data_IF_595438806577
#
_entry.id   IF_595438806577
#
_cell.length_a   1.000
_cell.length_b   1.000
_cell.length_c   1.000
_cell.angle_alpha   90.00
_cell.angle_beta   90.00
_cell.angle_gamma   90.00
#
_symmetry.space_group_name_H-M   'P 1'
#
loop_
_entity.id
_entity.type
_entity.pdbx_description
1 polymer ?
2 non-polymer ?
3 non-polymer ?
4 water ?
#
# COMPACT_ATOMS: atom_id res chain seq x y z
N UNK A 1 -1.43 -4.97 -2.83
CA UNK A 1 -2.36 -4.68 -3.93
C UNK A 1 -3.62 -5.58 -3.91
N UNK A 2 -4.66 -4.95 -4.49
CA UNK A 2 -5.96 -5.64 -4.56
C UNK A 2 -5.96 -6.54 -5.78
N UNK A 3 -6.50 -7.74 -5.54
CA UNK A 3 -6.62 -8.72 -6.63
C UNK A 3 -7.83 -8.47 -7.53
N UNK A 4 -8.61 -7.45 -7.72
CA UNK A 4 -9.72 -7.60 -8.69
C UNK A 4 -10.98 -7.42 -7.76
N UNK A 5 -12.08 -7.32 -8.46
CA UNK A 5 -13.48 -7.13 -7.97
C UNK A 5 -14.15 -8.50 -8.10
N UNK A 6 -15.01 -8.86 -7.17
CA UNK A 6 -15.70 -10.19 -7.25
C UNK A 6 -17.18 -9.82 -6.91
N UNK A 7 -18.06 -10.40 -7.66
CA UNK A 7 -19.48 -10.10 -7.30
C UNK A 7 -19.76 -10.75 -5.94
N UNK A 8 -20.59 -10.15 -5.15
CA UNK A 8 -21.07 -10.66 -3.87
C UNK A 8 -21.68 -12.09 -4.06
N UNK A 9 -22.43 -12.21 -5.14
CA UNK A 9 -23.08 -13.52 -5.44
C UNK A 9 -22.03 -14.55 -5.72
N UNK A 10 -20.78 -14.30 -6.06
CA UNK A 10 -19.77 -15.31 -6.31
C UNK A 10 -19.04 -15.71 -5.04
N UNK A 11 -19.18 -15.02 -3.91
CA UNK A 11 -18.48 -15.36 -2.66
C UNK A 11 -19.33 -16.30 -1.78
N UNK A 12 -18.78 -16.93 -0.74
CA UNK A 12 -19.61 -17.78 0.12
C UNK A 12 -20.75 -16.95 0.60
N UNK A 13 -21.91 -17.58 0.89
CA UNK A 13 -23.08 -16.89 1.42
C UNK A 13 -22.82 -16.20 2.78
N UNK A 14 -21.86 -16.76 3.54
CA UNK A 14 -21.66 -16.11 4.83
C UNK A 14 -21.08 -14.70 4.58
N UNK A 15 -20.45 -14.41 3.41
CA UNK A 15 -20.00 -13.04 3.14
C UNK A 15 -21.18 -12.13 3.11
N UNK A 16 -22.32 -12.55 2.51
CA UNK A 16 -23.53 -11.76 2.49
C UNK A 16 -24.01 -11.47 3.90
N UNK A 17 -23.97 -12.52 4.75
CA UNK A 17 -24.42 -12.31 6.13
C UNK A 17 -23.67 -11.21 6.88
N UNK A 18 -22.31 -11.30 6.73
CA UNK A 18 -21.46 -10.28 7.40
C UNK A 18 -21.79 -8.87 6.91
N UNK A 19 -21.94 -8.66 5.59
CA UNK A 19 -22.23 -7.33 5.07
C UNK A 19 -23.54 -6.90 5.65
N UNK A 20 -24.50 -7.84 5.88
CA UNK A 20 -25.80 -7.41 6.47
C UNK A 20 -25.66 -6.94 7.91
N UNK A 21 -24.77 -7.63 8.61
CA UNK A 21 -24.50 -7.23 9.94
C UNK A 21 -23.78 -5.87 9.93
N UNK A 22 -22.89 -5.73 8.98
CA UNK A 22 -22.16 -4.44 8.97
C UNK A 22 -23.13 -3.30 8.74
N UNK A 23 -24.12 -3.44 7.87
CA UNK A 23 -25.14 -2.40 7.56
C UNK A 23 -26.07 -2.05 8.72
N UNK A 24 -26.37 -3.05 9.54
CA UNK A 24 -27.29 -2.92 10.69
C UNK A 24 -26.55 -2.60 11.96
N UNK A 25 -25.27 -2.50 11.84
CA UNK A 25 -24.30 -2.27 12.91
C UNK A 25 -24.35 -3.37 13.99
N UNK A 26 -24.39 -4.56 13.45
CA UNK A 26 -24.32 -5.76 14.26
C UNK A 26 -25.72 -6.14 14.70
N UNK A 27 -25.68 -6.91 15.77
CA UNK A 27 -24.46 -7.30 16.52
C UNK A 27 -23.84 -8.44 15.78
N UNK A 28 -22.66 -8.66 16.26
CA UNK A 28 -21.77 -9.62 15.57
C UNK A 28 -21.52 -10.80 16.47
N UNK A 29 -21.26 -11.88 15.79
CA UNK A 29 -21.00 -13.09 16.55
C UNK A 29 -19.72 -13.08 17.39
N UNK A 30 -18.68 -12.30 17.11
CA UNK A 30 -17.35 -12.23 17.74
C UNK A 30 -17.10 -10.87 18.31
N UNK A 31 -16.54 -10.83 19.52
CA UNK A 31 -16.28 -9.53 20.18
C UNK A 31 -15.24 -8.72 19.33
N UNK A 32 -14.27 -9.31 18.70
CA UNK A 32 -13.26 -8.81 17.77
C UNK A 32 -13.78 -8.17 16.44
N UNK A 33 -15.09 -8.35 16.21
CA UNK A 33 -15.64 -7.84 14.98
C UNK A 33 -15.74 -6.33 15.17
N UNK A 34 -15.12 -5.69 14.14
CA UNK A 34 -15.16 -4.22 14.12
C UNK A 34 -13.83 -3.59 14.57
N UNK A 35 -12.84 -4.31 15.01
CA UNK A 35 -11.54 -3.74 15.40
C UNK A 35 -10.90 -3.22 14.07
N UNK A 36 -9.94 -2.34 14.36
CA UNK A 36 -9.10 -1.75 13.29
C UNK A 36 -8.23 -2.79 12.66
N UNK A 37 -8.11 -2.69 11.34
CA UNK A 37 -7.21 -3.49 10.53
C UNK A 37 -6.08 -2.47 10.25
N UNK A 38 -4.86 -2.83 10.57
CA UNK A 38 -3.76 -1.88 10.35
C UNK A 38 -3.19 -1.73 8.94
N UNK A 39 -3.40 -2.71 8.10
CA UNK A 39 -2.88 -2.68 6.72
C UNK A 39 -1.33 -2.59 6.80
N UNK A 40 -0.76 -3.23 7.78
CA UNK A 40 0.70 -3.19 8.06
C UNK A 40 1.59 -3.65 6.91
N UNK A 41 1.08 -4.61 6.15
CA UNK A 41 1.84 -5.10 5.00
C UNK A 41 1.67 -4.31 3.71
N UNK A 42 0.89 -3.28 3.78
CA UNK A 42 0.54 -2.41 2.65
C UNK A 42 -0.09 -3.15 1.48
N UNK A 43 -0.93 -4.22 1.62
CA UNK A 43 -1.63 -4.89 0.53
C UNK A 43 -2.71 -3.95 0.09
N UNK A 44 -3.46 -3.23 0.91
CA UNK A 44 -4.46 -2.28 0.55
C UNK A 44 -3.84 -0.86 0.40
N UNK A 45 -4.60 -0.04 -0.25
CA UNK A 45 -4.21 1.36 -0.39
C UNK A 45 -3.89 1.95 0.97
N UNK A 46 -2.83 2.79 1.00
CA UNK A 46 -2.42 3.58 2.17
C UNK A 46 -3.46 4.60 2.56
N UNK A 47 -3.85 4.54 3.85
CA UNK A 47 -4.89 5.38 4.45
C UNK A 47 -4.58 5.76 5.88
N UNK A 48 -5.13 6.65 6.62
CA UNK A 48 -4.79 6.87 8.02
C UNK A 48 -5.21 5.63 8.84
N UNK A 49 -4.67 5.51 9.97
CA UNK A 49 -4.94 4.48 10.98
C UNK A 49 -6.44 4.60 11.36
N UNK A 50 -7.11 3.43 11.32
CA UNK A 50 -8.57 3.48 11.69
C UNK A 50 -9.48 3.59 10.46
N UNK A 51 -8.93 3.70 9.24
CA UNK A 51 -9.66 3.83 8.00
C UNK A 51 -10.17 2.39 7.73
N UNK A 52 -9.48 1.35 8.08
CA UNK A 52 -9.92 -0.05 7.79
C UNK A 52 -10.35 -0.75 9.11
N UNK A 53 -11.40 -1.58 8.96
CA UNK A 53 -11.89 -2.36 10.14
C UNK A 53 -12.12 -3.81 9.72
N UNK A 54 -11.93 -4.76 10.62
CA UNK A 54 -12.06 -6.18 10.19
C UNK A 54 -13.32 -6.86 10.83
N UNK A 55 -13.96 -7.72 10.07
CA UNK A 55 -15.17 -8.47 10.49
C UNK A 55 -15.02 -9.89 10.08
N UNK A 56 -15.36 -10.87 10.92
CA UNK A 56 -15.24 -12.26 10.49
C UNK A 56 -16.30 -12.68 9.46
N UNK A 57 -15.98 -13.54 8.59
CA UNK A 57 -16.80 -14.26 7.62
C UNK A 57 -16.70 -15.69 8.24
N UNK A 58 -17.88 -16.10 8.79
CA UNK A 58 -17.91 -17.48 9.41
C UNK A 58 -17.66 -18.54 8.33
N UNK A 59 -16.79 -19.48 8.68
CA UNK A 59 -16.37 -20.68 8.07
C UNK A 59 -17.23 -21.86 8.69
N UNK A 60 -18.18 -22.36 7.88
CA UNK A 60 -19.05 -23.48 8.35
C UNK A 60 -18.20 -24.65 8.86
N UNK A 61 -18.50 -25.08 10.09
CA UNK A 61 -17.86 -26.23 10.71
C UNK A 61 -16.61 -25.83 11.41
N UNK A 62 -16.05 -24.64 11.29
CA UNK A 62 -14.82 -24.31 12.00
C UNK A 62 -15.10 -24.06 13.47
N UNK A 63 -14.14 -24.53 14.24
CA UNK A 63 -14.07 -24.31 15.70
C UNK A 63 -13.48 -22.91 15.93
N UNK A 64 -12.68 -22.42 14.98
CA UNK A 64 -12.00 -21.12 15.16
C UNK A 64 -12.66 -20.10 14.23
N UNK A 65 -12.12 -18.84 14.36
CA UNK A 65 -12.73 -17.85 13.44
C UNK A 65 -12.32 -18.08 11.97
N UNK A 66 -11.42 -19.02 11.71
CA UNK A 66 -10.86 -19.47 10.46
C UNK A 66 -10.11 -18.27 9.78
N UNK A 67 -10.18 -18.34 8.46
CA UNK A 67 -9.46 -17.46 7.53
C UNK A 67 -10.20 -16.46 6.71
N UNK A 68 -11.51 -16.42 6.76
CA UNK A 68 -12.26 -15.49 5.95
C UNK A 68 -12.58 -14.28 6.76
N UNK A 69 -12.45 -13.12 6.05
CA UNK A 69 -12.72 -11.82 6.68
C UNK A 69 -13.19 -10.84 5.61
N UNK A 70 -13.93 -9.91 6.10
CA UNK A 70 -14.36 -8.76 5.32
C UNK A 70 -13.64 -7.57 6.01
N UNK A 71 -12.94 -6.80 5.12
CA UNK A 71 -12.27 -5.53 5.50
C UNK A 71 -13.08 -4.35 4.97
N UNK A 72 -13.62 -3.47 5.77
CA UNK A 72 -14.27 -2.30 5.19
C UNK A 72 -13.26 -1.06 5.18
N UNK A 73 -13.47 -0.18 4.23
CA UNK A 73 -12.67 1.06 4.18
C UNK A 73 -13.70 2.06 4.45
N UNK A 74 -13.40 3.30 4.78
CA UNK A 74 -14.36 4.35 5.03
C UNK A 74 -15.15 4.82 3.83
N UNK A 75 -14.74 4.59 2.60
CA UNK A 75 -15.47 5.05 1.44
C UNK A 75 -16.74 4.24 1.21
N UNK A 76 -17.63 4.85 0.48
CA UNK A 76 -18.91 4.28 0.06
C UNK A 76 -18.66 2.98 -0.67
N UNK A 77 -19.26 1.85 -0.21
CA UNK A 77 -19.09 0.56 -0.88
C UNK A 77 -17.66 -0.01 -0.92
N UNK A 78 -16.73 0.46 -0.12
CA UNK A 78 -15.37 -0.09 -0.15
C UNK A 78 -15.30 -1.28 0.82
N UNK A 79 -15.32 -2.51 0.26
CA UNK A 79 -15.30 -3.60 1.23
C UNK A 79 -14.48 -4.62 0.54
N UNK A 80 -13.57 -5.25 1.19
CA UNK A 80 -12.71 -6.22 0.61
C UNK A 80 -12.90 -7.62 1.34
N UNK A 81 -12.85 -8.62 0.51
CA UNK A 81 -12.87 -10.00 1.02
C UNK A 81 -11.46 -10.59 0.91
N UNK A 82 -11.17 -11.31 2.03
CA UNK A 82 -9.97 -12.14 2.10
C UNK A 82 -10.40 -13.56 2.55
N UNK A 83 -9.95 -14.54 1.86
CA UNK A 83 -10.20 -15.97 2.21
C UNK A 83 -8.97 -16.65 2.75
N UNK A 84 -7.82 -15.98 2.90
CA UNK A 84 -6.52 -16.55 3.26
C UNK A 84 -5.75 -15.78 4.36
N UNK A 85 -6.57 -15.26 5.25
CA UNK A 85 -6.22 -14.54 6.45
C UNK A 85 -5.30 -13.35 6.13
N UNK A 86 -5.84 -12.42 5.32
CA UNK A 86 -5.18 -11.17 4.93
C UNK A 86 -4.05 -11.35 3.94
N UNK A 87 -3.77 -12.45 3.29
CA UNK A 87 -2.74 -12.59 2.27
C UNK A 87 -3.17 -11.87 0.96
N UNK A 88 -4.39 -12.06 0.46
CA UNK A 88 -4.91 -11.51 -0.79
C UNK A 88 -6.28 -10.88 -0.52
N UNK A 89 -6.80 -9.95 -1.28
CA UNK A 89 -8.07 -9.23 -1.03
C UNK A 89 -8.70 -9.02 -2.38
N UNK A 90 -10.00 -9.01 -2.35
CA UNK A 90 -10.69 -8.75 -3.64
C UNK A 90 -11.67 -7.71 -3.18
N UNK A 91 -11.95 -6.74 -4.04
CA UNK A 91 -13.00 -5.80 -3.71
C UNK A 91 -14.40 -6.51 -4.04
N UNK A 92 -15.28 -6.22 -3.10
CA UNK A 92 -16.60 -6.82 -3.27
C UNK A 92 -17.52 -5.86 -4.02
N UNK A 93 -18.16 -6.46 -5.05
CA UNK A 93 -19.18 -5.73 -5.79
C UNK A 93 -20.61 -6.24 -5.32
N UNK A 94 -21.25 -5.42 -4.57
CA UNK A 94 -22.62 -5.72 -4.04
C UNK A 94 -23.73 -5.59 -5.06
N UNK A 95 -23.39 -5.13 -6.26
CA UNK A 95 -24.41 -4.93 -7.28
C UNK A 95 -24.57 -6.21 -8.09
N UNK A 96 -23.83 -7.30 -7.91
CA UNK A 96 -23.93 -8.49 -8.70
C UNK A 96 -23.68 -9.80 -7.93
N UNK B 1 28.71 11.62 -3.19
CA UNK B 1 28.99 10.75 -4.35
C UNK B 1 27.81 9.75 -4.48
N UNK B 2 27.54 9.37 -5.72
CA UNK B 2 26.53 8.31 -5.99
C UNK B 2 27.32 6.99 -5.86
N UNK B 3 26.81 6.03 -5.07
CA UNK B 3 27.47 4.74 -4.80
C UNK B 3 27.61 3.76 -5.94
N UNK B 4 27.00 4.13 -7.03
CA UNK B 4 27.15 3.19 -8.20
C UNK B 4 25.69 3.06 -8.64
N UNK B 5 25.52 2.06 -9.45
CA UNK B 5 24.20 1.75 -10.00
C UNK B 5 23.65 0.44 -9.42
N UNK B 6 22.32 0.59 -9.43
CA UNK B 6 21.60 -0.62 -8.94
C UNK B 6 20.52 -1.02 -9.96
N UNK B 7 20.44 -2.33 -10.26
CA UNK B 7 19.38 -2.78 -11.13
C UNK B 7 18.05 -2.59 -10.41
N UNK B 8 17.06 -2.15 -11.19
CA UNK B 8 15.70 -1.97 -10.71
C UNK B 8 15.22 -3.30 -10.10
N UNK B 9 15.68 -4.32 -10.74
CA UNK B 9 15.36 -5.69 -10.40
C UNK B 9 15.94 -6.07 -9.07
N UNK B 10 17.00 -5.60 -8.53
CA UNK B 10 17.64 -5.87 -7.28
C UNK B 10 16.90 -5.11 -6.17
N UNK B 11 16.03 -4.14 -6.46
CA UNK B 11 15.41 -3.35 -5.40
C UNK B 11 14.12 -3.98 -4.87
N UNK B 12 13.64 -3.51 -3.70
CA UNK B 12 12.29 -3.98 -3.22
C UNK B 12 11.28 -3.72 -4.32
N UNK B 13 10.30 -4.59 -4.44
CA UNK B 13 9.29 -4.40 -5.43
C UNK B 13 8.57 -3.06 -5.32
N UNK B 14 8.42 -2.39 -4.20
CA UNK B 14 7.75 -1.11 -4.05
C UNK B 14 8.42 0.05 -4.84
N UNK B 15 9.72 -0.18 -5.02
CA UNK B 15 10.63 0.72 -5.83
C UNK B 15 10.02 0.87 -7.24
N UNK B 16 9.58 -0.28 -7.82
CA UNK B 16 8.91 -0.27 -9.10
C UNK B 16 7.59 0.45 -9.03
N UNK B 17 6.81 0.32 -7.96
CA UNK B 17 5.52 1.01 -7.90
C UNK B 17 5.72 2.53 -7.89
N UNK B 18 6.75 2.88 -7.08
CA UNK B 18 6.96 4.36 -6.99
C UNK B 18 7.38 4.93 -8.36
N UNK B 19 8.28 4.19 -9.03
CA UNK B 19 8.71 4.64 -10.39
C UNK B 19 7.45 4.77 -11.28
N UNK B 20 6.53 3.83 -11.18
CA UNK B 20 5.27 3.84 -11.93
C UNK B 20 4.46 5.04 -11.51
N UNK B 21 4.28 5.45 -10.27
CA UNK B 21 3.55 6.66 -9.94
C UNK B 21 4.21 7.96 -10.44
N UNK B 22 5.54 7.88 -10.42
CA UNK B 22 6.32 9.05 -10.86
C UNK B 22 6.00 9.28 -12.34
N UNK B 23 6.03 8.23 -13.12
CA UNK B 23 5.74 8.31 -14.56
C UNK B 23 4.39 8.96 -14.86
N UNK B 24 3.34 8.58 -14.13
CA UNK B 24 1.97 9.10 -14.32
C UNK B 24 1.64 10.37 -13.56
N UNK B 25 2.66 10.73 -12.81
CA UNK B 25 2.53 11.89 -11.95
C UNK B 25 1.42 11.63 -10.91
N UNK B 26 1.48 10.46 -10.30
CA UNK B 26 0.48 10.26 -9.21
C UNK B 26 -0.83 9.65 -9.77
N UNK B 27 -1.88 9.67 -8.98
CA UNK B 27 -2.01 10.22 -7.61
C UNK B 27 -1.06 9.55 -6.61
N UNK B 28 -0.45 10.24 -5.67
CA UNK B 28 0.57 9.70 -4.77
C UNK B 28 -0.05 9.29 -3.45
N UNK B 29 0.48 8.27 -2.79
CA UNK B 29 -0.12 7.92 -1.50
C UNK B 29 0.07 8.91 -0.38
N UNK B 30 1.28 9.54 -0.26
CA UNK B 30 1.55 10.50 0.84
C UNK B 30 1.54 11.92 0.34
N UNK B 31 1.08 12.77 1.20
CA UNK B 31 1.04 14.23 0.96
C UNK B 31 2.50 14.76 0.75
N UNK B 32 3.52 14.14 1.27
CA UNK B 32 4.95 14.46 1.17
C UNK B 32 5.56 13.95 -0.11
N UNK B 33 4.84 13.19 -0.93
CA UNK B 33 5.36 12.69 -2.19
C UNK B 33 5.47 13.87 -3.21
N UNK B 34 6.66 13.97 -3.80
CA UNK B 34 6.87 15.01 -4.83
C UNK B 34 7.36 16.33 -4.29
N UNK B 35 7.84 16.41 -3.10
CA UNK B 35 8.36 17.65 -2.51
C UNK B 35 9.82 17.72 -3.08
N UNK B 36 10.25 19.01 -3.06
CA UNK B 36 11.65 19.23 -3.50
C UNK B 36 12.60 18.59 -2.50
N UNK B 37 13.57 18.00 -3.06
CA UNK B 37 14.70 17.45 -2.31
C UNK B 37 15.84 18.55 -2.35
N UNK B 38 16.23 19.09 -1.19
CA UNK B 38 17.27 20.12 -1.10
C UNK B 38 18.71 19.64 -1.29
N UNK B 39 19.01 18.36 -1.16
CA UNK B 39 20.40 17.92 -1.36
C UNK B 39 21.36 18.73 -0.47
N UNK B 40 20.82 19.07 0.68
CA UNK B 40 21.41 19.82 1.79
C UNK B 40 22.77 19.17 2.06
N UNK B 41 23.08 17.90 2.05
CA UNK B 41 24.51 17.50 2.30
C UNK B 41 25.35 17.21 1.05
N UNK B 42 24.96 17.69 -0.13
CA UNK B 42 25.61 17.48 -1.41
C UNK B 42 26.10 16.06 -1.66
N UNK B 43 25.19 15.13 -1.33
CA UNK B 43 25.59 13.72 -1.60
C UNK B 43 25.48 13.58 -3.12
N UNK B 44 24.42 14.22 -3.66
CA UNK B 44 24.14 14.21 -5.13
C UNK B 44 24.77 15.52 -5.69
N UNK B 45 25.01 15.48 -6.99
CA UNK B 45 25.57 16.66 -7.70
C UNK B 45 24.83 17.92 -7.37
N UNK B 46 25.58 19.00 -7.08
CA UNK B 46 24.97 20.33 -6.83
C UNK B 46 24.21 20.84 -8.04
N UNK B 47 22.98 21.28 -7.90
CA UNK B 47 22.02 21.74 -8.89
C UNK B 47 21.23 22.86 -8.28
N UNK B 48 20.54 23.66 -9.05
CA UNK B 48 19.70 24.72 -8.47
C UNK B 48 18.61 24.09 -7.55
N UNK B 49 18.13 24.86 -6.60
CA UNK B 49 17.00 24.41 -5.77
C UNK B 49 15.81 24.15 -6.70
N UNK B 50 15.25 22.93 -6.55
CA UNK B 50 14.10 22.55 -7.39
C UNK B 50 14.37 21.56 -8.46
N UNK B 51 15.63 21.19 -8.66
CA UNK B 51 16.06 20.19 -9.62
C UNK B 51 15.64 18.74 -9.24
N UNK B 52 15.69 18.51 -7.96
CA UNK B 52 15.42 17.22 -7.28
C UNK B 52 14.06 17.23 -6.58
N UNK B 53 13.43 16.06 -6.66
CA UNK B 53 12.12 15.84 -5.97
C UNK B 53 12.18 14.44 -5.28
N UNK B 54 11.38 14.46 -4.16
CA UNK B 54 11.50 13.06 -3.52
C UNK B 54 10.10 12.42 -3.42
N UNK B 55 10.21 11.08 -3.50
CA UNK B 55 8.98 10.22 -3.51
C UNK B 55 9.21 9.04 -2.57
N UNK B 56 8.15 8.64 -1.82
CA UNK B 56 8.27 7.53 -0.85
C UNK B 56 8.33 6.20 -1.59
N UNK B 57 9.12 5.27 -1.16
CA UNK B 57 9.19 3.86 -1.51
C UNK B 57 8.58 3.20 -0.16
N UNK B 58 7.34 2.72 -0.36
CA UNK B 58 6.72 2.13 0.86
C UNK B 58 7.51 0.90 1.34
N UNK B 59 7.60 0.84 2.69
CA UNK B 59 8.27 -0.28 3.39
C UNK B 59 7.11 -1.09 4.07
N UNK B 60 6.76 -2.25 3.52
CA UNK B 60 5.77 -3.13 4.13
C UNK B 60 6.25 -3.44 5.58
N UNK B 61 5.39 -3.31 6.57
CA UNK B 61 5.70 -3.56 7.95
C UNK B 61 6.20 -2.33 8.67
N UNK B 62 6.58 -1.23 8.04
CA UNK B 62 7.00 -0.10 8.91
C UNK B 62 5.76 0.62 9.45
N UNK B 63 5.83 1.34 10.57
CA UNK B 63 4.70 2.08 11.08
C UNK B 63 4.71 3.52 10.57
N UNK B 64 5.86 3.84 9.91
CA UNK B 64 6.01 5.21 9.34
C UNK B 64 6.21 5.06 7.82
N UNK B 65 6.46 6.25 7.27
CA UNK B 65 6.84 6.34 5.85
C UNK B 65 8.22 5.65 5.67
N UNK B 66 8.99 5.37 6.71
CA UNK B 66 10.23 4.64 6.68
C UNK B 66 11.41 5.41 5.99
N UNK B 67 12.36 4.63 5.50
CA UNK B 67 13.57 5.33 4.96
C UNK B 67 13.85 5.16 3.51
N UNK B 68 13.02 4.47 2.76
CA UNK B 68 13.32 4.29 1.34
C UNK B 68 12.65 5.39 0.55
N UNK B 69 13.48 5.81 -0.48
CA UNK B 69 12.95 6.97 -1.25
C UNK B 69 13.57 6.82 -2.63
N UNK B 70 12.82 7.43 -3.46
CA UNK B 70 13.45 7.69 -4.77
C UNK B 70 13.47 9.18 -5.06
N UNK B 71 14.64 9.59 -5.48
CA UNK B 71 14.89 11.03 -5.70
C UNK B 71 15.04 11.15 -7.21
N UNK B 72 14.28 12.03 -7.80
CA UNK B 72 14.45 12.16 -9.28
C UNK B 72 15.26 13.47 -9.55
N UNK B 73 15.97 13.38 -10.70
CA UNK B 73 16.67 14.66 -11.04
C UNK B 73 15.94 15.08 -12.30
N UNK B 74 16.25 16.26 -12.84
CA UNK B 74 15.57 16.63 -14.09
C UNK B 74 16.08 15.86 -15.26
N UNK B 75 17.22 15.20 -15.33
CA UNK B 75 17.56 14.49 -16.58
C UNK B 75 16.67 13.25 -16.73
N UNK B 76 16.82 12.60 -18.15
CA UNK B 76 16.03 11.40 -18.49
C UNK B 76 16.60 10.21 -17.61
N UNK B 77 15.68 9.47 -16.93
CA UNK B 77 16.21 8.27 -16.22
C UNK B 77 17.15 8.57 -15.07
N UNK B 78 17.20 9.86 -14.76
CA UNK B 78 18.06 10.26 -13.63
C UNK B 78 17.22 9.94 -12.38
N UNK B 79 17.20 8.72 -11.85
CA UNK B 79 16.38 8.38 -10.65
C UNK B 79 17.34 7.69 -9.72
N UNK B 80 17.38 8.16 -8.50
CA UNK B 80 18.29 7.63 -7.51
C UNK B 80 17.47 6.87 -6.42
N UNK B 81 18.05 5.85 -5.92
CA UNK B 81 17.36 5.18 -4.81
C UNK B 81 18.16 5.41 -3.53
N UNK B 82 17.45 5.61 -2.44
CA UNK B 82 18.10 5.65 -1.12
C UNK B 82 17.25 4.72 -0.18
N UNK B 83 17.94 3.85 0.50
CA UNK B 83 17.18 2.95 1.44
C UNK B 83 17.52 3.34 2.84
N UNK B 84 18.33 4.38 2.99
CA UNK B 84 18.80 4.84 4.34
C UNK B 84 18.51 6.30 4.64
N UNK B 85 17.42 6.84 4.04
CA UNK B 85 16.99 8.21 4.35
C UNK B 85 18.09 9.20 3.94
N UNK B 86 18.47 9.03 2.67
CA UNK B 86 19.47 9.93 2.05
C UNK B 86 20.91 9.87 2.56
N UNK B 87 21.36 8.80 3.18
CA UNK B 87 22.76 8.75 3.58
C UNK B 87 23.51 8.33 2.31
N UNK B 88 23.04 7.36 1.56
CA UNK B 88 23.70 6.87 0.33
C UNK B 88 22.63 6.82 -0.75
N UNK B 89 23.12 6.92 -1.99
CA UNK B 89 22.24 6.94 -3.15
C UNK B 89 22.86 6.09 -4.22
N UNK B 90 22.04 5.45 -5.02
CA UNK B 90 22.48 4.62 -6.12
C UNK B 90 21.62 5.09 -7.31
N UNK B 91 22.24 5.17 -8.48
CA UNK B 91 21.50 5.55 -9.68
C UNK B 91 20.77 4.22 -10.15
N UNK B 92 19.47 4.34 -10.38
CA UNK B 92 18.68 3.19 -10.83
C UNK B 92 18.81 2.98 -12.34
N UNK B 93 19.13 1.73 -12.65
CA UNK B 93 19.18 1.20 -13.99
C UNK B 93 17.92 0.32 -14.21
N UNK B 94 17.05 0.92 -14.94
CA UNK B 94 15.74 0.25 -15.24
C UNK B 94 15.79 -0.83 -16.29
N UNK B 95 16.96 -1.14 -16.83
CA UNK B 95 17.08 -2.13 -17.86
C UNK B 95 17.55 -3.47 -17.35
N UNK B 96 17.75 -3.56 -16.07
CA UNK B 96 18.25 -4.84 -15.53
C UNK B 96 17.56 -5.18 -14.20
X LIG C 1 -10.96 -25.26 12.81
X LIG C 1 -11.20 -23.85 13.09
X LIG C 1 -11.01 -25.50 11.36
X LIG C 1 -12.01 -26.26 13.25
X LIG C 1 -9.67 -25.92 13.30
X LIG D 1 -7.08 -12.51 13.47
X LIG D 1 -8.11 -12.15 12.35
X LIG D 1 -7.51 -12.39 14.93
X LIG D 1 -6.46 -13.84 13.18
X LIG D 1 -6.91 -7.50 14.99
X LIG D 1 -7.90 -8.44 14.43
X LIG D 1 -7.13 -9.41 13.52
X LIG D 1 -6.53 -8.59 12.47
X LIG D 1 -5.99 -10.24 14.10
X LIG D 1 -5.82 -11.45 13.39
X LIG D 1 -4.70 -9.43 13.87
X LIG D 1 -3.59 -10.29 13.59
X LIG D 1 -5.07 -8.86 12.49
X LIG D 1 -4.49 -7.62 11.96
X LIG D 1 -4.79 -6.27 12.25
X LIG D 1 -4.13 -5.48 11.46
X LIG D 1 -3.35 -6.36 10.65
X LIG D 1 -2.45 -6.17 9.53
X LIG D 1 -2.17 -5.04 9.12
X LIG D 1 -1.94 -7.37 8.99
X LIG D 1 -2.24 -8.69 9.37
X LIG D 1 -1.65 -9.67 8.68
X LIG D 1 -3.08 -8.84 10.37
X LIG D 1 -3.57 -7.71 10.94
X LIG E 1 9.43 1.82 11.35
X LIG E 1 8.90 2.79 10.33
X LIG E 1 8.39 0.93 12.02
X LIG E 1 10.19 2.67 12.38
X LIG E 1 10.30 0.70 10.73
#
# INVERSE_FOLDING_TARGET
DVSGTVCLSALPPEATDTLNLIASDGPFPYSQDGVVFQNRESVLPTQSYGYYHEYTVITPGARTRGTRRIICGEATQEDYYTGDHYATFSLIDQTC
DVSGTVCLSALPPEATDTLNLIASDGPFPYSQDGVVFQNRESVLPTQSYGYYHEYTVITPGARTRGTRRIICGEATQEDYYTGDHYATFSLIDQTC
SO4 S O1 O2 O3 O4
3GP P O1P O2P O3P O5' C5' C4' O4' C3' O3' C2' O2' C1' N9 C8 N7 C5 C6 O6 N1 C2 N2 N3 C4
SO4 S O1 O2 O3 O4
#
